data_IF_632102223784
#
_entry.id   IF_632102223784
#
_cell.length_a   1.000
_cell.length_b   1.000
_cell.length_c   1.000
_cell.angle_alpha   90.00
_cell.angle_beta   90.00
_cell.angle_gamma   90.00
#
_symmetry.space_group_name_H-M   'P 1'
#
loop_
_entity.id
_entity.type
_entity.pdbx_description
1 polymer ?
#
# COMPACT_ATOMS: atom_id res chain seq x y z
N UNK A 1 2.55 11.53 19.17
CA UNK A 1 1.64 12.37 19.52
C UNK A 1 1.17 13.98 18.83
N UNK A 2 2.38 14.73 18.89
CA UNK A 2 3.10 15.36 17.80
C UNK A 2 1.80 15.81 17.31
N UNK A 3 2.54 14.57 15.89
CA UNK A 3 2.29 14.66 14.47
C UNK A 3 0.47 14.44 14.45
N UNK A 4 -0.19 13.73 15.73
CA UNK A 4 -1.87 13.49 15.62
C UNK A 4 -2.35 14.80 15.48
N UNK A 5 -1.58 15.61 16.76
CA UNK A 5 -2.09 16.68 17.54
C UNK A 5 -2.09 17.43 16.19
N UNK A 6 -1.34 18.03 15.50
CA UNK A 6 -0.59 18.99 14.39
C UNK A 6 -1.67 18.52 12.90
N UNK A 7 -1.97 16.94 13.01
CA UNK A 7 -2.57 16.92 11.74
C UNK A 7 -4.14 17.33 11.76
N UNK A 8 -4.43 16.84 13.00
CA UNK A 8 -5.94 17.13 13.38
C UNK A 8 -6.31 18.56 13.27
N UNK A 9 -5.27 19.32 13.77
CA UNK A 9 -5.60 20.76 14.15
C UNK A 9 -5.25 21.23 12.79
N UNK A 10 -4.70 21.26 12.03
CA UNK A 10 -4.76 21.09 10.26
C UNK A 10 -6.28 20.89 10.02
N UNK A 11 -6.74 19.74 9.85
CA UNK A 11 -8.11 19.46 9.13
C UNK A 11 -9.03 20.43 10.32
N UNK A 12 -9.00 20.77 11.57
CA UNK A 12 -10.15 21.77 11.84
C UNK A 12 -9.98 22.74 11.42
N UNK A 13 -9.05 23.60 11.32
CA UNK A 13 -8.58 24.93 10.60
C UNK A 13 -8.67 24.86 8.97
N UNK A 14 -8.75 23.44 7.71
CA UNK A 14 -9.24 23.39 6.76
C UNK A 14 -10.41 23.30 7.05
N UNK A 15 -11.39 22.95 7.78
CA UNK A 15 -12.40 22.68 8.04
C UNK A 15 -13.65 23.93 8.55
N UNK A 16 -13.10 24.55 9.26
CA UNK A 16 -13.01 26.33 9.79
C UNK A 16 -13.40 27.38 8.65
N UNK A 17 -12.07 27.09 7.50
CA UNK A 17 -12.19 28.40 6.12
C UNK A 17 -12.98 28.60 5.36
N UNK A 18 -13.04 29.55 5.30
CA UNK A 18 -14.07 29.83 3.77
C UNK A 18 -14.05 29.21 2.76
N UNK A 19 -15.18 28.03 2.74
CA UNK A 19 -15.15 27.64 1.35
C UNK A 19 -15.57 28.92 0.21
N UNK A 20 -14.55 28.33 -1.06
CA UNK A 20 -15.26 28.84 -2.29
C UNK A 20 -16.76 28.04 -2.94
N UNK A 21 -17.31 28.83 -3.49
CA UNK A 21 -18.53 28.41 -4.14
C UNK A 21 -18.69 26.98 -4.15
N UNK A 22 -20.08 26.45 -3.99
CA UNK A 22 -20.32 25.14 -4.11
C UNK A 22 -20.79 24.30 -5.15
N UNK A 23 -21.06 25.74 -6.59
CA UNK A 23 -21.64 25.26 -7.44
C UNK A 23 -20.91 25.44 -8.70
N UNK A 24 -20.83 24.44 -9.41
CA UNK A 24 -20.40 24.55 -11.23
C UNK A 24 -19.48 23.34 -11.11
N UNK A 25 -18.18 23.44 -12.63
CA UNK A 25 -17.75 22.57 -12.83
C UNK A 25 -16.56 22.69 -11.82
N UNK A 26 -16.21 23.43 -10.86
CA UNK A 26 -14.92 23.03 -10.47
C UNK A 26 -15.18 22.14 -9.03
N UNK A 27 -16.37 21.71 -8.95
CA UNK A 27 -16.91 20.25 -8.19
C UNK A 27 -16.98 19.19 -8.63
N UNK A 28 -17.08 18.91 -9.73
CA UNK A 28 -17.32 18.06 -11.15
C UNK A 28 -15.82 17.34 -11.05
N UNK A 29 -15.86 15.75 -11.38
CA UNK A 29 -14.39 15.28 -11.49
C UNK A 29 -13.72 15.78 -12.45
N UNK A 30 -12.17 15.73 -12.00
CA UNK A 30 -11.30 16.23 -13.74
C UNK A 30 -11.34 15.53 -14.42
N UNK A 31 -12.19 15.21 -15.70
CA UNK A 31 -11.95 14.88 -16.82
C UNK A 31 -11.64 15.52 -18.15
N UNK A 32 -10.25 15.91 -18.04
CA UNK A 32 -9.35 16.71 -18.85
C UNK A 32 -10.16 18.23 -19.45
N UNK A 33 -11.34 18.57 -18.49
CA UNK A 33 -11.99 19.36 -19.00
C UNK A 33 -13.29 19.31 -19.72
N UNK A 34 -13.74 17.83 -19.91
CA UNK A 34 -14.80 17.24 -20.60
C UNK A 34 -15.40 17.27 -18.98
N UNK A 35 -16.85 17.08 -19.73
CA UNK A 35 -18.04 16.42 -18.12
C UNK A 35 -17.95 15.18 -18.54
N UNK A 36 -17.74 14.92 -16.89
CA UNK A 36 -17.79 13.70 -16.77
C UNK A 36 -18.46 13.21 -17.17
N UNK A 37 -18.05 11.68 -17.44
CA UNK A 37 -18.95 10.54 -18.23
C UNK A 37 -18.78 9.19 -18.04
N UNK A 38 -19.64 8.19 -18.00
CA UNK A 38 -19.30 6.76 -17.47
C UNK A 38 -19.09 7.09 -15.85
N UNK A 39 -18.53 5.42 -15.30
CA UNK A 39 -18.66 4.75 -14.59
C UNK A 39 -16.85 5.22 -13.83
N UNK A 40 -16.83 5.82 -12.56
CA UNK A 40 -15.53 6.23 -12.37
C UNK A 40 -14.48 5.36 -11.72
N UNK A 41 -15.24 4.14 -11.62
CA UNK A 41 -14.16 3.15 -10.57
C UNK A 41 -14.38 1.59 -11.64
N UNK A 42 -13.71 1.59 -12.48
CA UNK A 42 -13.20 0.44 -13.37
C UNK A 42 -12.61 -0.48 -12.75
N UNK A 43 -12.03 -1.79 -12.74
CA UNK A 43 -11.32 -2.33 -12.36
C UNK A 43 -9.93 -1.83 -13.25
N UNK A 44 -9.13 -1.36 -12.30
CA UNK A 44 -7.75 -0.44 -12.46
C UNK A 44 -6.71 -2.44 -12.61
N UNK A 45 -6.31 -2.69 -13.88
CA UNK A 45 -5.25 -3.30 -13.77
C UNK A 45 -3.87 -3.07 -12.84
N UNK A 46 -3.95 -3.64 -12.23
CA UNK A 46 -2.34 -3.27 -11.00
C UNK A 46 -1.49 -4.19 -11.56
N UNK A 47 -0.30 -3.52 -12.48
CA UNK A 47 0.39 -4.51 -12.88
C UNK A 47 1.18 -4.90 -12.02
N UNK A 48 1.71 -3.95 -10.94
CA UNK A 48 2.28 -4.60 -9.60
C UNK A 48 1.98 -5.19 -8.63
N UNK A 49 0.90 -5.86 -8.93
CA UNK A 49 0.37 -7.04 -7.79
C UNK A 49 1.30 -7.84 -7.44
N UNK A 50 1.60 -8.47 -8.66
CA UNK A 50 3.06 -9.79 -8.14
C UNK A 50 4.16 -8.95 -7.51
N UNK A 51 4.67 -7.61 -7.50
CA UNK A 51 5.63 -7.58 -6.33
C UNK A 51 4.68 -7.10 -4.65
N UNK A 52 3.58 -6.46 -5.15
CA UNK A 52 3.10 -6.82 -3.47
C UNK A 52 2.47 -7.88 -3.04
N UNK A 53 2.48 -8.81 -3.71
CA UNK A 53 2.67 -10.50 -3.12
C UNK A 53 4.05 -10.49 -2.79
N UNK A 54 5.09 -10.13 -3.53
CA UNK A 54 6.40 -10.43 -2.93
C UNK A 54 6.76 -9.57 -1.94
N UNK A 55 6.52 -8.64 -1.36
CA UNK A 55 6.42 -7.28 -0.30
C UNK A 55 5.76 -8.29 0.85
N UNK A 56 4.78 -8.75 0.48
CA UNK A 56 3.89 -9.63 1.88
C UNK A 56 4.71 -11.01 2.23
N UNK A 57 5.59 -11.39 1.34
CA UNK A 57 6.33 -12.96 1.33
C UNK A 57 7.12 -12.19 2.45
N UNK A 58 8.15 -10.79 2.55
CA UNK A 58 9.48 -10.92 2.16
C UNK A 58 9.30 -10.02 3.49
N UNK A 59 7.69 -8.97 4.07
CA UNK A 59 8.03 -8.14 5.54
C UNK A 59 8.19 -9.44 6.54
N UNK A 60 7.67 -10.48 6.74
CA UNK A 60 7.51 -11.53 7.96
C UNK A 60 9.04 -11.65 8.17
N UNK A 61 10.17 -12.07 6.85
CA UNK A 61 11.05 -12.66 6.75
C UNK A 61 12.35 -11.58 7.56
N UNK A 62 12.07 -10.38 7.12
CA UNK A 62 12.61 -9.23 7.72
C UNK A 62 12.15 -8.57 8.83
N UNK A 63 10.99 -8.81 9.02
CA UNK A 63 10.65 -8.74 10.98
C UNK A 63 11.33 -10.04 12.01
N UNK A 64 11.51 -10.98 11.57
CA UNK A 64 12.36 -12.43 12.17
C UNK A 64 13.68 -11.99 12.39
N UNK A 65 14.13 -11.45 10.97
CA UNK A 65 15.55 -11.04 11.12
C UNK A 65 16.12 -9.84 12.17
N UNK A 66 15.18 -8.84 11.92
CA UNK A 66 15.13 -7.63 12.82
C UNK A 66 15.11 -8.07 14.12
N UNK A 67 13.93 -8.56 14.82
CA UNK A 67 13.90 -9.29 16.53
C UNK A 67 15.08 -10.29 16.55
N UNK A 68 15.92 -11.10 15.42
CA UNK A 68 16.83 -11.33 15.92
C UNK A 68 18.41 -10.28 16.49
N UNK A 69 18.32 -9.45 15.65
CA UNK A 69 19.26 -8.22 16.17
C UNK A 69 19.54 -8.05 17.63
N UNK A 70 18.41 -8.48 18.48
CA UNK A 70 18.16 -8.38 20.11
C UNK A 70 18.65 -9.17 20.98
N UNK A 71 18.68 -10.73 19.82
CA UNK A 71 18.84 -11.80 20.60
C UNK A 71 19.67 -12.06 20.98
N UNK A 72 20.66 -12.73 21.89
CA UNK A 72 21.90 -13.38 22.17
C UNK A 72 22.22 -14.41 21.93
N UNK A 73 21.17 -15.22 20.94
CA UNK A 73 21.29 -16.58 20.28
C UNK A 73 20.36 -16.71 19.38
N UNK A 74 20.65 -17.52 18.41
CA UNK A 74 19.16 -17.25 17.83
C UNK A 74 18.35 -19.02 18.15
N UNK A 75 17.42 -18.71 18.45
CA UNK A 75 16.84 -19.85 18.36
C UNK A 75 15.62 -20.55 17.32
N UNK A 76 15.85 -21.77 17.56
CA UNK A 76 15.64 -22.72 16.58
C UNK A 76 14.52 -22.02 15.61
N UNK A 77 13.33 -21.70 16.85
CA UNK A 77 12.11 -21.51 16.22
C UNK A 77 12.28 -20.40 14.75
N UNK A 78 12.90 -19.51 15.38
CA UNK A 78 13.43 -17.80 14.17
C UNK A 78 13.55 -19.08 12.62
N UNK A 79 14.61 -20.08 13.33
CA UNK A 79 15.41 -20.34 11.49
C UNK A 79 14.82 -21.05 11.32
N UNK A 80 13.47 -22.22 11.49
CA UNK A 80 12.11 -22.57 11.12
C UNK A 80 11.21 -21.68 10.50
N UNK A 81 10.77 -20.57 11.21
CA UNK A 81 10.19 -19.65 10.63
C UNK A 81 10.49 -18.88 9.79
N UNK A 82 12.05 -18.64 9.29
CA UNK A 82 12.61 -18.33 7.92
C UNK A 82 12.49 -19.23 6.99
N UNK A 83 12.71 -21.18 7.43
CA UNK A 83 12.97 -21.38 6.15
C UNK A 83 11.33 -21.88 5.86
N UNK A 84 10.49 -21.84 7.00
CA UNK A 84 9.14 -21.89 6.45
C UNK A 84 8.12 -21.04 5.47
N UNK A 85 9.02 -19.89 5.60
CA UNK A 85 8.24 -18.68 4.52
C UNK A 85 9.53 -18.54 3.40
N UNK A 86 10.46 -19.02 3.13
CA UNK A 86 11.13 -19.09 1.62
C UNK A 86 10.15 -19.22 0.63
N UNK A 87 9.55 -20.87 1.03
CA UNK A 87 8.35 -21.09 -0.67
C UNK A 87 7.65 -19.80 -0.51
N UNK A 88 7.28 -19.05 0.39
CA UNK A 88 6.61 -18.10 -0.10
C UNK A 88 7.05 -16.93 -1.16
N UNK A 89 7.96 -16.51 -0.31
CA UNK A 89 8.81 -15.64 -1.09
C UNK A 89 9.51 -16.16 -2.20
N UNK A 90 9.84 -17.45 -2.66
CA UNK A 90 10.13 -17.63 -4.41
C UNK A 90 8.72 -17.80 -5.03
N UNK A 91 7.40 -18.16 -4.57
CA UNK A 91 6.58 -17.84 -5.16
C UNK A 91 5.95 -16.51 -5.50
N UNK A 92 6.16 -15.45 -4.52
CA UNK A 92 6.34 -14.10 -4.64
C UNK A 92 7.25 -13.70 -5.61
N UNK A 93 8.40 -13.86 -5.80
CA UNK A 93 9.77 -13.67 -6.91
C UNK A 93 8.69 -14.06 -8.24
N UNK A 94 8.48 -15.21 -8.50
CA UNK A 94 7.74 -15.63 -9.71
C UNK A 94 6.38 -14.97 -9.95
N UNK A 95 5.70 -14.66 -8.96
CA UNK A 95 4.79 -14.23 -9.76
C UNK A 95 4.24 -12.84 -9.90
N UNK A 96 5.84 -12.00 -9.75
CA UNK A 96 6.42 -10.55 -9.64
C UNK A 96 6.86 -10.43 -11.26
N UNK A 97 7.81 -11.33 -11.58
CA UNK A 97 8.25 -11.73 -12.86
C UNK A 97 7.13 -11.76 -13.78
N UNK A 98 5.98 -12.60 -13.71
CA UNK A 98 4.41 -13.02 -14.46
C UNK A 98 3.84 -11.62 -14.77
N UNK A 99 4.15 -10.42 -14.89
CA UNK A 99 3.06 -9.13 -15.38
C UNK A 99 2.55 -9.13 -15.99
N UNK A 100 2.33 -9.88 -16.97
CA UNK A 100 1.25 -10.27 -18.20
C UNK A 100 0.18 -10.75 -17.81
N UNK A 101 0.11 -11.90 -16.14
CA UNK A 101 -1.18 -12.45 -15.67
C UNK A 101 -1.60 -11.35 -14.92
N UNK A 102 -1.22 -9.96 -14.68
CA UNK A 102 -1.83 -9.14 -13.55
C UNK A 102 -2.31 -8.22 -14.76
N UNK A 103 -2.30 -7.98 -16.31
CA UNK A 103 -2.88 -7.43 -17.04
C UNK A 103 -4.45 -8.08 -17.44
N UNK A 104 -5.04 -7.49 -17.18
CA UNK A 104 -6.81 -7.40 -17.71
C UNK A 104 -6.95 -6.82 -18.95
#
# INVERSE_FOLDING_TARGET
MVGLLAGTLVVILALLMPRGSEKGFKRWRYEAGNPPSGEAKTRLPFQYYGYLLLYLSVEPVMVVLYLLTFSERIPVSAALMVLVLLPAVTLGVKLADELERWRL
#
